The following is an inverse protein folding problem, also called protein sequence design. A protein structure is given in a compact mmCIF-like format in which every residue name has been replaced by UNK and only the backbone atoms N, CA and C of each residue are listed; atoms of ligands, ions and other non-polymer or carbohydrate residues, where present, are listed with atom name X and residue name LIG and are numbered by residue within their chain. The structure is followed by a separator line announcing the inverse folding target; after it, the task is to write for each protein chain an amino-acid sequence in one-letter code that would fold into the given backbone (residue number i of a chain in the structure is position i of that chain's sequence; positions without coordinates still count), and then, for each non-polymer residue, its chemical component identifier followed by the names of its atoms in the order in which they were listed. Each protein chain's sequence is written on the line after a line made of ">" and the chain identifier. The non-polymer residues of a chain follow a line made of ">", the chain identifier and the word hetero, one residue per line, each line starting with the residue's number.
data_IF_944396442141
#
_entry.id   IF_944396442141
#
_cell.length_a   1.000
_cell.length_b   1.000
_cell.length_c   1.000
_cell.angle_alpha   90.00
_cell.angle_beta   90.00
_cell.angle_gamma   90.00
#
_symmetry.space_group_name_H-M   'P 1'
#
loop_
_entity.id
_entity.type
_entity.pdbx_description
1 polymer ?
#
# COMPACT_ATOMS: atom_id res chain seq x y z
N UNK A 1 6.68 -7.71 29.14
CA UNK A 1 7.08 -6.69 28.36
C UNK A 1 5.98 -6.29 27.64
N UNK A 2 6.48 -4.35 27.13
CA UNK A 2 5.77 -3.24 26.79
C UNK A 2 4.83 -3.52 25.89
N UNK A 3 3.64 -3.18 26.26
CA UNK A 3 2.46 -3.00 25.82
C UNK A 3 2.56 -3.55 23.64
N UNK A 4 3.22 -1.89 23.21
CA UNK A 4 3.60 -1.92 22.25
C UNK A 4 4.41 -3.04 21.21
N UNK A 5 5.18 -4.00 22.79
CA UNK A 5 6.27 -5.23 21.81
C UNK A 5 5.12 -5.86 21.59
N UNK A 6 3.96 -6.48 22.60
CA UNK A 6 2.66 -7.22 22.27
C UNK A 6 1.96 -7.01 21.53
N UNK A 7 1.91 -5.40 21.24
CA UNK A 7 0.90 -5.15 19.64
C UNK A 7 1.68 -5.47 18.63
N UNK A 8 2.99 -5.65 18.65
CA UNK A 8 3.81 -5.71 17.68
C UNK A 8 3.78 -7.14 17.49
N UNK A 9 4.52 -8.08 18.13
CA UNK A 9 4.06 -9.48 17.93
C UNK A 9 2.71 -10.16 17.59
N UNK A 10 1.70 -9.32 18.04
CA UNK A 10 0.36 -10.04 17.54
C UNK A 10 -0.21 -9.72 16.43
N UNK A 11 0.86 -8.76 15.66
CA UNK A 11 0.38 -8.68 13.83
C UNK A 11 0.93 -9.86 13.58
N UNK A 12 1.88 -10.71 13.63
CA UNK A 12 2.43 -11.63 13.28
C UNK A 12 3.16 -11.32 11.83
N UNK A 13 3.21 -10.05 11.90
CA UNK A 13 4.89 -9.82 10.62
C UNK A 13 6.08 -9.22 11.44
N UNK A 14 6.86 -9.11 10.16
CA UNK A 14 8.40 -8.55 10.74
C UNK A 14 8.31 -7.04 10.09
N UNK A 15 8.80 -5.65 10.43
CA UNK A 15 8.93 -4.63 9.88
C UNK A 15 10.34 -5.25 9.83
N UNK A 16 11.38 -4.43 9.02
CA UNK A 16 12.37 -3.84 8.98
C UNK A 16 12.90 -2.38 8.13
N UNK A 17 13.01 -1.56 8.97
CA UNK A 17 13.32 -0.02 8.23
C UNK A 17 14.43 -0.34 6.82
N UNK A 18 14.13 0.12 5.71
CA UNK A 18 14.81 -0.20 4.62
C UNK A 18 16.06 0.99 4.65
N UNK A 19 17.54 0.69 4.17
CA UNK A 19 18.64 2.04 4.24
C UNK A 19 18.76 3.19 2.94
N UNK A 20 19.05 3.65 2.97
CA UNK A 20 19.73 5.01 1.63
C UNK A 20 21.12 4.34 1.37
N UNK A 21 21.06 3.81 0.22
CA UNK A 21 22.45 3.30 -0.86
C UNK A 21 21.78 1.94 -1.10
N UNK A 22 20.40 1.37 -0.22
CA UNK A 22 19.96 -0.24 -0.98
C UNK A 22 19.28 0.36 -1.79
N UNK A 23 20.11 -0.49 -3.10
CA UNK A 23 19.26 -0.32 -4.42
C UNK A 23 17.69 -0.58 -4.68
N UNK A 24 16.56 -0.95 -3.73
CA UNK A 24 15.48 -1.97 -3.94
C UNK A 24 15.03 0.00 -3.01
N UNK A 25 15.13 0.33 -2.06
CA UNK A 25 15.21 1.37 -1.35
C UNK A 25 15.33 2.62 -2.29
N UNK A 26 16.60 3.16 -3.21
CA UNK A 26 16.64 3.89 -3.82
C UNK A 26 15.38 3.89 -4.61
N UNK A 27 15.22 3.08 -5.55
CA UNK A 27 14.41 2.93 -6.44
C UNK A 27 12.93 3.01 -5.96
N UNK A 28 12.33 2.35 -4.72
CA UNK A 28 10.87 2.85 -4.25
C UNK A 28 10.98 4.40 -3.88
N UNK A 29 12.20 4.78 -3.66
CA UNK A 29 12.07 6.03 -3.24
C UNK A 29 11.96 7.35 -4.42
N UNK A 30 12.51 7.18 -5.41
CA UNK A 30 12.47 7.87 -6.78
C UNK A 30 11.12 7.82 -7.37
N UNK A 31 10.34 5.79 -7.20
CA UNK A 31 9.10 6.23 -7.59
C UNK A 31 8.26 7.04 -6.61
N UNK A 32 8.44 7.00 -5.84
CA UNK A 32 7.37 7.76 -4.52
C UNK A 32 7.73 9.29 -5.20
N UNK A 33 9.03 10.17 -5.38
CA UNK A 33 9.23 11.13 -5.90
C UNK A 33 8.49 11.57 -7.15
N UNK A 34 8.72 10.36 -8.14
CA UNK A 34 7.98 10.81 -9.61
C UNK A 34 6.95 10.92 -9.60
N UNK A 35 6.03 10.64 -8.57
CA UNK A 35 4.89 9.81 -8.27
C UNK A 35 3.69 10.77 -6.85
N UNK A 36 4.46 11.39 -6.41
CA UNK A 36 4.23 12.57 -5.10
C UNK A 36 3.36 13.75 -5.61
N UNK A 37 3.35 14.25 -7.19
CA UNK A 37 2.61 15.40 -7.27
C UNK A 37 1.16 14.95 -7.54
N UNK A 38 0.21 15.41 -7.14
CA UNK A 38 -1.22 15.72 -7.64
C UNK A 38 -1.17 17.15 -8.29
N UNK A 39 -1.90 16.97 -9.34
CA UNK A 39 -1.63 17.97 -10.68
C UNK A 39 -2.33 19.26 -9.79
N UNK A 40 -3.22 19.22 -8.67
CA UNK A 40 -3.96 20.49 -8.48
C UNK A 40 -3.45 21.16 -7.23
N UNK A 41 -2.27 20.53 -6.69
CA UNK A 41 -1.73 21.29 -5.59
C UNK A 41 -0.22 21.64 -6.09
N UNK A 42 -0.05 22.73 -6.35
CA UNK A 42 1.51 24.00 -6.72
C UNK A 42 1.96 24.00 -5.43
N UNK A 43 2.58 22.97 -4.78
CA UNK A 43 3.70 23.46 -3.72
C UNK A 43 3.66 22.06 -2.52
N UNK A 44 2.71 21.04 -2.88
CA UNK A 44 2.52 19.87 -1.94
C UNK A 44 4.06 19.14 -2.49
N UNK A 45 4.94 18.94 -2.83
CA UNK A 45 6.27 18.30 -3.01
C UNK A 45 6.46 17.63 -1.70
N UNK A 46 6.36 16.49 -1.71
CA UNK A 46 6.96 15.82 0.38
C UNK A 46 8.34 16.14 -0.20
N UNK A 47 8.94 16.53 1.01
CA UNK A 47 10.24 16.13 1.26
C UNK A 47 10.84 15.08 1.21
N UNK A 48 12.11 14.79 0.41
CA UNK A 48 12.82 13.28 0.57
C UNK A 48 13.06 12.86 1.69
N UNK A 49 13.65 13.75 2.71
CA UNK A 49 13.49 13.54 4.28
C UNK A 49 13.11 12.93 5.11
N UNK A 50 11.30 13.36 4.45
CA UNK A 50 10.24 13.27 5.07
C UNK A 50 9.86 11.46 5.00
N UNK A 51 10.51 10.69 4.09
CA UNK A 51 9.53 9.41 3.26
C UNK A 51 10.86 8.47 4.63
N UNK A 52 9.69 7.34 4.88
CA UNK A 52 10.57 6.86 5.35
C UNK A 52 9.55 5.39 4.95
N UNK A 53 11.11 4.28 4.62
CA UNK A 53 10.37 2.87 3.77
C UNK A 53 10.92 1.66 5.15
N UNK A 54 9.57 0.96 4.85
CA UNK A 54 9.77 0.15 6.06
C UNK A 54 9.76 -1.46 4.63
N UNK A 55 10.43 -2.66 4.84
CA UNK A 55 9.79 -3.97 4.07
C UNK A 55 8.97 -4.37 5.55
N UNK A 56 7.83 -5.17 4.92
CA UNK A 56 6.96 -5.90 5.49
C UNK A 56 7.05 -7.18 4.88
N UNK A 57 7.15 -8.19 6.15
CA UNK A 57 7.40 -9.44 5.58
C UNK A 57 5.94 -10.39 6.34
N UNK A 58 5.24 -11.13 6.02
CA UNK A 58 4.10 -11.52 6.27
C UNK A 58 4.68 -13.44 6.42
N UNK A 59 4.44 -14.06 7.35
CA UNK A 59 5.12 -15.87 7.13
C UNK A 59 3.84 -16.45 6.49
N UNK A 60 4.28 -17.30 5.31
CA UNK A 60 3.81 -17.80 4.33
C UNK A 60 2.95 -16.89 3.21
N UNK A 61 3.42 -15.60 3.58
CA UNK A 61 2.55 -14.73 1.76
C UNK A 61 3.30 -14.53 0.22
N UNK A 62 4.82 -14.79 0.67
CA UNK A 62 5.47 -14.75 0.23
C UNK A 62 5.19 -15.68 -1.09
N UNK A 63 5.33 -17.17 -0.47
CA UNK A 63 4.76 -18.22 -1.18
C UNK A 63 3.92 -18.07 -2.13
N UNK A 64 2.53 -18.25 -1.04
CA UNK A 64 0.99 -18.16 -1.88
C UNK A 64 1.18 -17.31 -3.07
N UNK A 65 1.36 -15.75 -2.57
CA UNK A 65 1.51 -14.85 -3.92
C UNK A 65 2.22 -15.52 -5.74
N UNK A 66 3.45 -15.91 -5.09
CA UNK A 66 4.72 -16.11 -6.41
C UNK A 66 3.78 -17.29 -6.49
N UNK A 67 3.39 -17.95 -6.03
CA UNK A 67 2.29 -19.75 -6.72
C UNK A 67 1.37 -18.83 -7.46
N UNK A 68 0.31 -17.88 -6.94
CA UNK A 68 -0.72 -17.21 -7.34
C UNK A 68 -0.69 -16.57 -8.88
N UNK A 69 1.16 -15.65 -8.58
CA UNK A 69 1.39 -14.27 -9.16
C UNK A 69 1.76 -14.85 -10.73
N UNK A 70 2.83 -16.09 -10.45
CA UNK A 70 2.75 -17.01 -11.56
C UNK A 70 2.26 -17.16 -12.49
N UNK A 71 0.51 -17.77 -12.26
CA UNK A 71 -0.76 -17.88 -12.91
C UNK A 71 -1.23 -16.65 -13.61
N UNK A 72 -1.68 -16.03 -12.73
CA UNK A 72 -2.63 -14.74 -13.41
C UNK A 72 -1.61 -13.84 -13.76
N UNK A 73 0.18 -13.30 -13.33
CA UNK A 73 0.60 -12.64 -14.64
C UNK A 73 0.22 -11.27 -14.09
N UNK A 74 0.58 -9.66 -14.79
CA UNK A 74 0.81 -8.73 -14.69
C UNK A 74 0.94 -7.97 -13.90
N UNK A 75 2.17 -8.12 -13.07
CA UNK A 75 2.64 -8.06 -11.77
C UNK A 75 2.70 -6.32 -12.11
N UNK A 76 2.44 -5.62 -11.16
CA UNK A 76 2.55 -4.01 -11.09
C UNK A 76 3.01 -3.79 -9.50
N UNK A 77 4.17 -2.68 -9.33
CA UNK A 77 4.10 -2.03 -7.72
C UNK A 77 3.25 -0.67 -7.78
N UNK A 78 2.14 -1.39 -6.83
CA UNK A 78 0.94 -0.03 -6.86
C UNK A 78 0.98 0.34 -5.29
N UNK A 79 0.47 1.63 -5.26
CA UNK A 79 0.12 2.33 -3.85
C UNK A 79 -1.02 1.72 -3.26
N UNK A 80 -1.65 1.41 -1.94
CA UNK A 80 -2.90 1.67 -1.31
C UNK A 80 -2.92 2.43 -0.32
N UNK A 81 -3.69 3.35 -0.63
CA UNK A 81 -3.64 4.45 0.78
C UNK A 81 -5.11 4.00 1.12
N UNK A 82 -4.77 4.53 2.77
CA UNK A 82 -6.32 4.26 3.76
C UNK A 82 -5.76 4.79 4.87
N UNK A 83 -7.52 4.94 6.08
CA UNK A 83 -6.82 5.71 7.21
C UNK A 83 -6.16 4.77 8.00
N UNK A 84 -5.61 5.20 9.20
CA UNK A 84 -4.58 4.68 10.02
C UNK A 84 -5.12 3.75 11.20
N UNK A 85 -6.28 3.59 11.28
CA UNK A 85 -7.08 2.66 11.84
C UNK A 85 -6.88 1.65 11.55
N UNK A 86 -6.97 1.90 9.66
CA UNK A 86 -7.07 0.79 9.16
C UNK A 86 -6.02 -0.87 9.08
N UNK A 87 -4.45 0.02 9.43
CA UNK A 87 -3.75 -0.05 9.31
C UNK A 87 -2.93 -1.82 10.13
N UNK A 88 -3.41 -1.64 11.18
CA UNK A 88 -3.65 -2.93 11.95
C UNK A 88 -3.83 -3.68 11.27
N UNK A 89 -5.11 -4.11 10.61
CA UNK A 89 -5.90 -5.15 9.90
C UNK A 89 -5.20 -5.55 8.60
N UNK A 90 -4.71 -4.36 8.28
CA UNK A 90 -4.20 -4.19 6.99
C UNK A 90 -2.46 -5.38 6.60
N UNK A 91 -1.79 -4.82 8.05
CA UNK A 91 -0.69 -5.44 8.30
C UNK A 91 -1.12 -7.08 8.94
N UNK A 92 -1.52 -6.96 9.79
CA UNK A 92 -1.93 -8.84 10.43
C UNK A 92 -3.09 -9.50 9.16
N UNK A 93 -3.94 -9.06 8.23
CA UNK A 93 -4.63 -10.04 7.78
C UNK A 93 -4.40 -9.93 6.25
N UNK A 94 -3.34 -8.68 5.68
CA UNK A 94 -3.65 -8.43 4.09
C UNK A 94 -4.71 -7.41 3.15
N UNK A 95 -4.86 -7.46 2.29
CA UNK A 95 -5.62 -7.03 1.62
C UNK A 95 -6.67 -7.91 1.43
N UNK A 96 -8.50 -6.81 1.96
CA UNK A 96 -9.45 -8.01 1.65
C UNK A 96 -10.63 -7.01 1.16
N UNK A 97 -11.02 -7.65 0.52
CA UNK A 97 -12.24 -7.40 -0.18
C UNK A 97 -13.63 -7.31 0.80
N UNK A 98 -14.03 -5.95 0.51
CA UNK A 98 -14.88 -6.02 1.77
C UNK A 98 -16.22 -7.30 1.63
N UNK A 99 -16.38 -7.54 2.78
CA UNK A 99 -17.64 -8.30 2.59
C UNK A 99 -19.04 -8.18 1.91
N UNK A 100 -20.18 -8.90 1.18
CA UNK A 100 -21.14 -8.66 0.58
C UNK A 100 -22.10 -7.35 1.71
N UNK A 101 -22.18 -7.55 2.48
CA UNK A 101 -23.39 -7.32 4.01
C UNK A 101 -22.78 -5.50 4.23
N UNK A 102 -21.10 -5.08 3.72
CA UNK A 102 -20.76 -3.91 4.42
C UNK A 102 -21.54 -3.10 3.34
N UNK A 103 -21.64 -1.55 3.85
CA UNK A 103 -22.26 -0.70 3.16
C UNK A 103 -21.30 -0.21 1.45
N UNK A 104 -21.39 0.00 0.34
CA UNK A 104 -21.63 0.27 -1.15
C UNK A 104 -20.99 1.37 -1.29
N UNK A 105 -20.26 2.65 -0.11
CA UNK A 105 -20.13 3.50 -0.52
C UNK A 105 -18.59 3.86 -0.59
N UNK A 106 -18.60 4.52 -1.44
CA UNK A 106 -17.27 4.87 -2.10
C UNK A 106 -16.47 3.95 -3.09
N UNK A 107 -17.09 2.92 -3.41
CA UNK A 107 -16.80 1.77 -4.47
C UNK A 107 -17.02 2.61 -5.75
N UNK A 108 -16.18 3.02 -6.67
CA UNK A 108 -16.81 3.92 -8.01
C UNK A 108 -16.90 2.98 -8.84
N UNK A 109 -16.20 1.58 -8.89
CA UNK A 109 -16.22 0.31 -10.24
C UNK A 109 -16.48 -0.76 -8.99
N UNK A 110 -17.33 -0.63 -8.05
CA UNK A 110 -17.63 -2.07 -7.30
C UNK A 110 -16.90 -2.09 -5.62
N UNK A 111 -16.77 -3.43 -5.26
CA UNK A 111 -16.37 -3.58 -4.47
C UNK A 111 -15.14 -3.99 -4.72
N UNK A 112 -13.94 -3.90 -4.04
CA UNK A 112 -12.41 -4.27 -4.85
C UNK A 112 -11.61 -3.96 -3.64
N UNK A 113 -9.90 -4.38 -3.74
CA UNK A 113 -8.75 -3.20 -3.60
C UNK A 113 -8.57 -2.61 -4.40
N UNK A 114 -8.37 -1.26 -4.14
CA UNK A 114 -8.23 0.05 -4.84
C UNK A 114 -6.85 0.03 -4.86
N UNK A 115 -6.34 0.77 -5.82
CA UNK A 115 -4.98 0.94 -5.84
C UNK A 115 -4.65 1.79 -6.86
N UNK A 116 -3.64 3.00 -7.08
CA UNK A 116 -3.17 3.53 -8.11
C UNK A 116 -1.43 3.47 -7.76
N UNK A 117 -1.15 3.82 -8.87
CA UNK A 117 -0.14 3.67 -9.63
C UNK A 117 0.98 5.54 -9.25
N UNK A 118 0.30 6.50 -8.39
CA UNK A 118 0.88 7.27 -8.45
C UNK A 118 0.59 7.32 -6.90
N UNK A 119 1.64 8.40 -5.95
CA UNK A 119 1.72 8.06 -4.70
C UNK A 119 0.80 9.02 -4.37
N UNK A 120 0.87 10.44 -4.83
CA UNK A 120 -0.24 11.47 -5.00
C UNK A 120 -1.83 11.02 -4.65
N UNK A 121 -2.16 9.97 -5.70
CA UNK A 121 -3.49 9.90 -5.48
C UNK A 121 -4.01 8.93 -4.27
N UNK A 122 -2.94 7.93 -4.24
CA UNK A 122 -3.24 7.15 -2.73
C UNK A 122 -2.99 8.11 -1.34
N UNK A 123 -2.42 8.88 -1.17
CA UNK A 123 -2.21 10.06 -0.51
C UNK A 123 -3.73 10.95 0.20
N UNK A 124 -4.40 10.69 -0.65
CA UNK A 124 -5.56 11.28 -1.10
C UNK A 124 -6.43 10.52 -0.16
N UNK A 125 -6.74 9.34 0.12
CA UNK A 125 -7.17 8.56 0.90
C UNK A 125 -6.67 8.08 2.50
N UNK A 126 -5.31 8.54 2.19
CA UNK A 126 -4.55 8.36 3.79
C UNK A 126 -4.57 9.25 4.43
N UNK A 127 -5.58 8.93 5.99
CA UNK A 127 -5.56 10.11 7.20
C UNK A 127 -4.74 9.89 8.34
N UNK A 128 -4.04 10.94 8.69
CA UNK A 128 -2.87 10.74 10.51
C UNK A 128 -2.68 11.73 10.40
N UNK A 129 -2.49 12.38 11.66
CA UNK A 129 -2.68 13.81 12.27
C UNK A 129 -1.14 14.30 11.87
N UNK A 130 -0.38 13.59 12.29
CA UNK A 130 1.52 13.72 12.36
C UNK A 130 1.92 13.40 10.65
N UNK A 131 1.37 12.01 10.44
CA UNK A 131 2.09 10.87 9.38
C UNK A 131 0.93 10.42 8.66
N UNK A 132 1.24 10.22 7.14
CA UNK A 132 0.81 9.31 6.76
C UNK A 132 1.38 7.78 6.08
N UNK A 133 0.19 7.28 6.16
CA UNK A 133 0.98 5.70 5.91
C UNK A 133 0.22 5.26 4.47
N UNK A 134 0.90 4.80 3.85
CA UNK A 134 0.46 4.59 2.59
C UNK A 134 1.25 3.33 2.60
N UNK A 135 0.57 1.96 1.61
CA UNK A 135 1.12 0.74 1.49
C UNK A 135 1.81 0.80 -0.15
N UNK A 136 3.02 -0.39 -0.43
CA UNK A 136 3.16 -0.33 -1.92
C UNK A 136 3.23 -1.90 -1.95
N UNK A 137 2.30 -2.20 -2.63
CA UNK A 137 2.30 -3.40 -3.06
C UNK A 137 2.54 -3.90 -4.46
N UNK A 138 2.78 -5.53 -4.52
CA UNK A 138 3.25 -6.33 -5.56
C UNK A 138 1.89 -6.90 -5.65
N UNK A 139 1.07 -6.69 -7.00
CA UNK A 139 -0.31 -7.06 -7.30
C UNK A 139 -0.09 -7.65 -8.46
N UNK A 140 -0.66 -8.68 -8.40
CA UNK A 140 -1.25 -9.45 -9.92
C UNK A 140 -2.40 -9.19 -10.34
N UNK A 141 -2.10 -8.28 -11.67
CA UNK A 141 -3.85 -7.65 -11.96
C UNK A 141 -4.06 -8.62 -13.35
N UNK A 142 -3.37 -9.48 -13.75
CA UNK A 142 -3.82 -10.62 -14.98
C UNK A 142 -4.38 -10.02 -16.26
N UNK A 143 -5.74 -10.44 -16.27
CA UNK A 143 -6.34 -9.96 -17.40
C UNK A 143 -6.94 -8.44 -17.22
N UNK A 144 -6.58 -7.50 -17.61
CA UNK A 144 -6.67 -6.08 -17.14
C UNK A 144 -8.16 -5.45 -18.48
N UNK A 145 -9.32 -5.43 -17.32
CA UNK A 145 -10.39 -4.39 -17.90
C UNK A 145 -10.30 -3.25 -17.91
N UNK A 146 -10.17 -2.24 -19.07
CA UNK A 146 -10.31 -0.93 -19.30
C UNK A 146 -11.55 -0.01 -18.66
N UNK A 147 -11.68 0.31 -18.22
CA UNK A 147 -13.10 1.09 -17.86
C UNK A 147 -13.10 2.89 -17.63
N UNK A 148 -13.84 3.46 -18.15
CA UNK A 148 -13.83 4.75 -18.08
C UNK A 148 -14.93 5.83 -17.62
N UNK A 149 -15.69 4.93 -16.66
CA UNK A 149 -17.41 5.25 -16.36
C UNK A 149 -17.56 4.54 -15.32
N UNK A 150 -17.78 4.84 -14.01
CA UNK A 150 -18.72 3.61 -13.25
C UNK A 150 -19.96 3.13 -13.53
#
# INVERSE_FOLDING_TARGET
>A
MHPIEYIYHSLGIKVTPMQEGDPECDLIRAYCLNTASVASAPGSAIPISRIRIFKIERKGEQEVFEQVAAEIGNRKLLFHGSGISNFLGLLSQGMQIAPPEAPQTGFMFGKGCYFADMLGKSLQYSSGYKSKLVLLCDVALGKAKHMYRA
#
